data_IF_086411650603
#
_entry.id   IF_086411650603
#
_cell.length_a   1.000
_cell.length_b   1.000
_cell.length_c   1.000
_cell.angle_alpha   90.00
_cell.angle_beta   90.00
_cell.angle_gamma   90.00
#
_symmetry.space_group_name_H-M   'P 1'
#
loop_
_entity.id
_entity.type
_entity.pdbx_description
1 polymer ?
#
# COMPACT_ATOMS: atom_id res chain seq x y z
N UNK A 1 -18.87 13.79 -2.08
CA UNK A 1 -17.96 12.29 -1.58
C UNK A 1 -18.89 11.43 -1.18
N UNK A 2 -19.37 9.73 -1.25
CA UNK A 2 -19.65 9.26 -0.35
C UNK A 2 -19.45 9.52 0.81
N UNK A 3 -20.96 9.26 1.59
CA UNK A 3 -20.79 9.03 3.08
C UNK A 3 -21.53 7.66 3.79
N UNK A 4 -20.66 7.13 4.04
CA UNK A 4 -21.03 5.81 4.70
C UNK A 4 -22.00 5.83 6.20
N UNK A 5 -22.92 5.69 6.72
CA UNK A 5 -23.17 5.64 8.07
C UNK A 5 -23.18 4.11 8.37
N UNK A 6 -22.23 4.03 9.28
CA UNK A 6 -21.89 2.96 10.17
C UNK A 6 -23.27 2.55 11.20
N UNK A 7 -23.49 3.75 11.40
CA UNK A 7 -24.43 4.14 12.75
C UNK A 7 -25.97 3.71 12.47
N UNK A 8 -26.03 4.17 11.30
CA UNK A 8 -27.39 4.24 10.27
C UNK A 8 -27.93 2.91 10.61
N UNK A 9 -27.18 2.02 9.90
CA UNK A 9 -27.24 0.68 9.85
C UNK A 9 -27.41 -0.59 10.96
N UNK A 10 -26.76 0.06 12.48
CA UNK A 10 -27.61 -0.40 13.73
C UNK A 10 -28.59 0.36 14.56
N UNK A 11 -29.36 1.45 13.68
CA UNK A 11 -30.48 1.40 14.92
C UNK A 11 -31.54 0.70 13.87
N UNK A 12 -32.06 -0.33 15.23
CA UNK A 12 -33.50 -1.23 15.26
C UNK A 12 -34.56 -0.61 15.91
N UNK A 13 -34.02 0.21 16.33
CA UNK A 13 -35.50 1.40 17.33
C UNK A 13 -36.23 2.30 15.90
N UNK A 14 -37.42 2.17 16.10
CA UNK A 14 -38.35 3.20 14.99
C UNK A 14 -38.28 4.26 15.43
N UNK A 15 -38.12 4.94 16.61
CA UNK A 15 -38.58 5.89 17.14
C UNK A 15 -36.88 6.51 16.78
N UNK A 16 -36.08 6.50 17.08
CA UNK A 16 -34.23 5.96 17.10
C UNK A 16 -34.24 6.41 15.36
N UNK A 17 -34.99 5.77 14.46
CA UNK A 17 -34.62 6.22 13.33
C UNK A 17 -35.15 7.16 12.69
N UNK A 18 -36.22 7.43 13.24
CA UNK A 18 -37.00 8.74 12.83
C UNK A 18 -36.57 10.00 12.77
N UNK A 19 -35.70 9.95 14.52
CA UNK A 19 -35.06 11.18 15.11
C UNK A 19 -33.72 11.55 13.86
N UNK A 20 -32.89 10.17 13.77
CA UNK A 20 -32.00 10.31 13.15
C UNK A 20 -31.99 10.37 11.61
N UNK A 21 -33.18 10.11 11.03
CA UNK A 21 -33.06 10.56 9.53
C UNK A 21 -32.97 11.75 9.29
N UNK A 22 -33.49 12.83 9.94
CA UNK A 22 -33.90 14.41 9.57
C UNK A 22 -32.16 14.83 9.63
N UNK A 23 -31.28 14.21 10.37
CA UNK A 23 -29.93 14.28 10.62
C UNK A 23 -28.87 13.51 9.75
N UNK A 24 -29.24 12.72 9.21
CA UNK A 24 -28.55 11.90 8.52
C UNK A 24 -28.15 12.17 7.11
N UNK A 25 -26.61 12.05 7.27
CA UNK A 25 -25.86 12.71 6.08
C UNK A 25 -25.76 11.52 5.45
N UNK A 26 -26.08 10.03 5.34
CA UNK A 26 -25.60 9.01 4.65
C UNK A 26 -26.12 9.40 2.69
N UNK A 27 -25.59 9.06 2.26
CA UNK A 27 -26.02 9.29 0.88
C UNK A 27 -25.18 7.37 -0.27
N UNK A 28 -24.48 6.69 0.54
CA UNK A 28 -24.32 5.67 -0.01
C UNK A 28 -25.09 4.30 0.73
N UNK A 29 -25.71 3.37 0.15
CA UNK A 29 -26.46 2.69 0.50
C UNK A 29 -25.41 0.91 0.40
N UNK A 30 -25.53 0.45 1.05
CA UNK A 30 -24.41 -0.90 0.89
C UNK A 30 -23.16 -1.06 2.02
N UNK A 31 -22.58 -1.98 0.99
CA UNK A 31 -21.47 -2.09 2.57
C UNK A 31 -19.99 -1.19 2.52
N UNK A 32 -19.26 -1.32 3.65
CA UNK A 32 -18.11 -0.06 3.48
C UNK A 32 -16.88 -0.20 2.31
N UNK A 33 -17.46 -1.67 2.41
CA UNK A 33 -15.89 -1.76 0.21
C UNK A 33 -16.87 -1.26 -0.46
N UNK A 34 -17.51 -1.37 -0.53
CA UNK A 34 -18.72 -0.88 -1.96
C UNK A 34 -18.56 1.05 -1.90
N UNK A 35 -18.64 1.07 -0.94
CA UNK A 35 -18.67 2.60 -0.99
C UNK A 35 -17.56 2.93 -1.60
N UNK A 36 -16.34 2.84 -1.62
CA UNK A 36 -14.99 2.74 -2.42
C UNK A 36 -14.98 3.14 -3.46
N UNK A 37 -15.74 1.94 -4.04
CA UNK A 37 -16.23 0.98 -5.28
C UNK A 37 -16.97 2.92 -5.71
N UNK A 38 -18.04 2.82 -4.96
CA UNK A 38 -19.08 3.93 -5.89
C UNK A 38 -18.65 5.53 -5.60
N UNK A 39 -17.36 5.66 -4.98
CA UNK A 39 -16.91 6.79 -4.61
C UNK A 39 -15.76 6.74 -6.13
N UNK A 40 -15.63 5.93 -6.04
CA UNK A 40 -14.17 5.97 -7.22
C UNK A 40 -15.25 6.11 -8.68
N UNK A 41 -16.01 5.20 -9.30
CA UNK A 41 -17.10 5.37 -10.44
C UNK A 41 -17.47 7.21 -10.55
N UNK A 42 -17.98 8.01 -9.10
CA UNK A 42 -18.91 8.76 -8.95
C UNK A 42 -17.48 9.63 -9.01
N UNK A 43 -16.52 9.90 -8.70
CA UNK A 43 -15.23 10.86 -8.78
C UNK A 43 -14.98 11.25 -10.09
N UNK A 44 -15.14 9.81 -11.15
CA UNK A 44 -14.42 10.31 -12.53
C UNK A 44 -15.42 10.37 -13.10
N UNK A 45 -17.00 9.70 -13.21
CA UNK A 45 -17.47 10.01 -14.05
C UNK A 45 -18.53 11.54 -13.75
N UNK A 46 -18.19 11.90 -12.85
CA UNK A 46 -18.53 13.59 -12.24
C UNK A 46 -16.88 14.68 -12.97
N UNK A 47 -16.28 14.19 -13.12
CA UNK A 47 -14.82 15.18 -13.73
C UNK A 47 -14.87 15.83 -14.79
N UNK A 48 -15.13 15.53 -16.14
CA UNK A 48 -15.54 16.39 -17.15
C UNK A 48 -16.51 17.01 -17.12
N UNK A 49 -17.75 16.77 -16.16
CA UNK A 49 -18.86 17.76 -16.39
C UNK A 49 -18.43 19.11 -15.15
N UNK A 50 -18.00 18.53 -14.34
CA UNK A 50 -17.71 19.69 -13.34
C UNK A 50 -16.88 20.40 -13.42
N UNK A 51 -15.11 19.60 -13.57
CA UNK A 51 -13.90 20.53 -13.85
C UNK A 51 -13.30 20.42 -15.47
N UNK A 52 -13.54 20.03 -16.40
CA UNK A 52 -13.32 19.60 -17.74
C UNK A 52 -12.29 19.20 -17.48
N UNK A 53 -11.89 18.27 -16.58
CA UNK A 53 -10.89 16.96 -17.02
C UNK A 53 -11.17 16.15 -17.03
N UNK A 54 -10.45 14.91 -17.49
CA UNK A 54 -10.10 13.05 -17.40
C UNK A 54 -8.91 12.57 -16.75
N UNK A 55 -9.50 11.49 -15.94
CA UNK A 55 -8.02 10.91 -14.89
C UNK A 55 -7.95 9.79 -16.09
N UNK A 56 -6.42 9.81 -16.21
CA UNK A 56 -5.54 9.12 -16.89
C UNK A 56 -5.17 7.97 -16.26
N UNK A 57 -4.95 8.33 -14.56
CA UNK A 57 -3.91 7.56 -14.05
C UNK A 57 -5.47 7.54 -12.45
N UNK A 58 -5.13 6.02 -11.93
CA UNK A 58 -6.00 5.32 -10.83
C UNK A 58 -4.71 5.15 -10.19
N UNK A 59 -4.73 5.76 -8.86
CA UNK A 59 -3.62 5.40 -7.82
C UNK A 59 -4.62 4.89 -6.84
N UNK A 60 -4.52 3.09 -6.56
CA UNK A 60 -4.79 2.24 -5.81
C UNK A 60 -3.94 1.31 -4.81
N UNK A 61 -4.85 1.05 -4.13
CA UNK A 61 -3.96 -0.49 -3.35
C UNK A 61 -4.42 -1.85 -3.81
N UNK A 62 -3.28 -2.66 -4.57
CA UNK A 62 -3.31 -3.94 -4.82
C UNK A 62 -4.92 -4.61 -5.60
N UNK A 63 -5.72 -5.74 -5.45
CA UNK A 63 -6.59 -5.93 -6.39
C UNK A 63 -7.46 -4.70 -5.82
N UNK A 64 -7.66 -3.73 -6.51
CA UNK A 64 -9.16 -2.96 -6.57
C UNK A 64 -10.05 -3.40 -7.04
N UNK A 65 -11.53 -3.84 -6.70
CA UNK A 65 -12.19 -3.34 -7.36
C UNK A 65 -13.16 -2.32 -8.04
N UNK A 66 -12.34 -1.01 -7.09
CA UNK A 66 -12.88 0.19 -7.47
C UNK A 66 -12.42 0.36 -9.03
N UNK A 67 -10.58 0.11 -8.96
CA UNK A 67 -10.00 0.27 -10.54
C UNK A 67 -10.86 -0.48 -11.56
N UNK A 68 -11.35 -1.72 -11.49
CA UNK A 68 -12.15 -2.65 -12.41
C UNK A 68 -13.19 -2.07 -12.44
N UNK A 69 -14.54 -1.58 -11.66
CA UNK A 69 -16.05 -1.00 -12.09
C UNK A 69 -15.33 0.57 -12.41
N UNK A 70 -14.35 1.35 -12.28
CA UNK A 70 -14.39 2.63 -13.04
C UNK A 70 -13.94 2.29 -14.54
N UNK A 71 -12.95 1.25 -14.97
CA UNK A 71 -12.31 0.45 -16.05
C UNK A 71 -14.14 0.39 -16.62
N UNK A 72 -14.96 -0.36 -16.19
CA UNK A 72 -16.07 -1.40 -16.94
C UNK A 72 -16.91 0.28 -16.83
N UNK A 73 -17.53 0.79 -16.39
CA UNK A 73 -18.03 2.24 -16.23
C UNK A 73 -17.65 3.11 -17.57
N UNK A 74 -16.20 2.71 -17.94
CA UNK A 74 -15.94 4.00 -19.28
C UNK A 74 -16.55 4.80 -19.09
N UNK A 75 -15.88 5.84 -17.90
CA UNK A 75 -15.88 7.43 -17.93
C UNK A 75 -15.74 8.40 -19.20
N UNK A 76 -15.01 8.01 -19.54
CA UNK A 76 -14.32 9.15 -20.91
C UNK A 76 -14.40 8.25 -22.43
N UNK A 77 -15.52 7.24 -22.07
CA UNK A 77 -15.50 6.35 -23.61
C UNK A 77 -14.18 5.49 -23.46
N UNK A 78 -13.98 5.29 -24.93
CA UNK A 78 -12.26 3.96 -25.02
C UNK A 78 -11.40 4.49 -24.66
N UNK A 79 -10.99 5.62 -23.84
CA UNK A 79 -9.80 5.68 -22.82
C UNK A 79 -9.25 4.75 -21.97
N UNK A 80 -8.23 4.41 -22.34
CA UNK A 80 -7.55 3.47 -21.21
C UNK A 80 -7.18 4.48 -19.66
N UNK A 81 -7.67 3.78 -18.76
CA UNK A 81 -7.10 4.48 -17.44
C UNK A 81 -6.26 3.54 -17.35
N UNK A 82 -5.10 4.15 -16.71
CA UNK A 82 -3.47 3.46 -16.14
C UNK A 82 -3.91 2.81 -14.66
N UNK A 83 -3.80 1.96 -14.22
CA UNK A 83 -3.22 1.63 -12.60
C UNK A 83 -2.08 1.97 -12.11
N UNK A 84 -1.92 2.25 -10.80
CA UNK A 84 -0.96 2.68 -10.57
C UNK A 84 -0.87 1.98 -9.01
N UNK A 85 0.45 1.46 -8.42
CA UNK A 85 0.42 0.71 -7.38
C UNK A 85 0.74 1.52 -6.40
N UNK A 86 0.19 2.24 -5.42
CA UNK A 86 0.83 2.95 -4.37
C UNK A 86 2.11 2.22 -3.40
N UNK A 87 2.83 3.02 -3.05
CA UNK A 87 4.28 2.64 -2.39
C UNK A 87 4.44 2.03 -1.45
N UNK A 88 3.12 2.48 -0.51
CA UNK A 88 2.62 1.80 0.58
C UNK A 88 1.83 0.39 0.71
N UNK A 89 1.20 0.25 -0.24
CA UNK A 89 1.37 -1.38 -0.64
C UNK A 89 2.09 -2.10 -0.97
N UNK A 90 2.98 -1.54 -1.86
CA UNK A 90 4.20 -2.07 -2.33
C UNK A 90 4.99 -2.44 -1.26
N UNK A 91 5.37 -1.61 -0.03
CA UNK A 91 6.11 -1.80 1.11
C UNK A 91 5.42 -3.05 2.16
N UNK A 92 4.30 -3.03 2.55
CA UNK A 92 3.34 -3.93 3.02
C UNK A 92 3.10 -5.32 3.00
N UNK A 93 3.28 -4.94 0.87
CA UNK A 93 3.36 -6.46 0.22
C UNK A 93 4.81 -6.98 0.57
N UNK A 94 5.80 -6.58 0.63
CA UNK A 94 7.41 -6.99 0.75
C UNK A 94 7.00 -7.62 2.30
N UNK A 95 6.77 -7.02 3.24
CA UNK A 95 6.75 -7.42 4.52
C UNK A 95 5.38 -8.82 4.79
N UNK A 96 4.28 -8.67 4.14
CA UNK A 96 3.79 -9.35 4.18
C UNK A 96 4.81 -11.39 3.37
N UNK A 97 5.20 -10.75 2.38
CA UNK A 97 5.95 -12.08 1.69
C UNK A 97 6.74 -12.53 2.82
N UNK A 98 7.65 -11.23 3.57
CA UNK A 98 8.90 -11.60 4.12
C UNK A 98 8.24 -12.67 5.84
N UNK A 99 7.28 -12.08 6.66
CA UNK A 99 6.33 -12.78 7.30
C UNK A 99 5.76 -14.30 6.88
N UNK A 100 5.43 -14.38 5.83
CA UNK A 100 4.78 -15.43 4.85
C UNK A 100 6.21 -16.48 5.21
N UNK A 101 7.03 -16.23 4.91
CA UNK A 101 8.28 -16.96 4.71
C UNK A 101 8.87 -17.67 6.01
N UNK A 102 8.99 -16.56 7.35
CA UNK A 102 9.21 -16.68 8.47
C UNK A 102 8.39 -17.84 8.53
N UNK A 103 7.24 -17.83 8.52
CA UNK A 103 5.98 -18.64 9.27
C UNK A 103 6.42 -20.17 8.72
N UNK A 104 6.85 -20.25 7.19
CA UNK A 104 6.52 -21.54 6.24
C UNK A 104 8.47 -22.01 6.43
N UNK A 105 9.42 -21.36 6.84
CA UNK A 105 10.59 -21.57 7.14
C UNK A 105 11.33 -21.33 8.53
N UNK A 106 10.11 -21.28 9.60
CA UNK A 106 11.00 -20.28 10.60
C UNK A 106 11.59 -21.57 11.42
N UNK A 107 11.13 -22.74 11.34
CA UNK A 107 11.76 -23.71 12.61
C UNK A 107 12.85 -24.37 11.53
N UNK A 108 13.31 -24.13 10.97
CA UNK A 108 13.94 -25.46 9.30
C UNK A 108 15.32 -24.39 9.39
N UNK A 109 16.35 -25.15 9.91
CA UNK A 109 17.44 -25.15 10.01
C UNK A 109 18.21 -24.49 8.82
N UNK A 110 18.57 -23.25 8.67
CA UNK A 110 19.66 -22.85 7.58
C UNK A 110 20.97 -23.66 7.52
N UNK A 111 21.88 -23.05 6.90
CA UNK A 111 23.07 -23.82 6.68
C UNK A 111 23.76 -23.76 7.75
N UNK A 112 23.94 -22.85 8.79
CA UNK A 112 24.64 -22.81 10.12
C UNK A 112 23.67 -23.91 11.36
N UNK A 113 22.91 -24.42 10.87
CA UNK A 113 22.06 -25.24 12.13
C UNK A 113 21.17 -24.43 12.64
N UNK A 114 20.55 -23.70 12.45
CA UNK A 114 20.02 -22.88 12.97
C UNK A 114 18.70 -22.17 12.47
N UNK A 115 17.77 -21.89 13.11
CA UNK A 115 16.38 -21.58 12.72
C UNK A 115 16.46 -20.51 12.05
N UNK A 116 15.71 -19.64 11.18
CA UNK A 116 15.44 -18.77 10.05
C UNK A 116 14.89 -17.94 11.52
N UNK A 117 13.78 -17.56 12.70
CA UNK A 117 13.71 -16.89 13.43
C UNK A 117 14.32 -17.32 14.49
N UNK A 118 14.43 -15.82 15.33
CA UNK A 118 15.16 -15.79 16.44
C UNK A 118 15.56 -14.93 16.93
N UNK A 119 16.37 -14.60 17.71
CA UNK A 119 17.55 -13.58 18.60
C UNK A 119 18.32 -13.71 17.25
N UNK A 120 19.01 -12.27 16.59
CA UNK A 120 19.77 -11.84 15.63
C UNK A 120 19.44 -12.56 14.54
N UNK A 121 18.41 -13.34 13.76
CA UNK A 121 17.60 -13.54 12.97
C UNK A 121 16.54 -12.84 12.65
N UNK A 122 15.68 -13.70 11.66
CA UNK A 122 14.36 -12.80 10.64
C UNK A 122 13.47 -12.55 11.59
N UNK A 123 13.26 -11.32 12.96
CA UNK A 123 11.87 -11.00 13.86
C UNK A 123 11.53 -10.15 13.12
N UNK A 124 9.83 -10.28 13.45
CA UNK A 124 9.05 -8.68 13.10
C UNK A 124 9.64 -7.90 13.12
N UNK A 125 10.84 -7.34 14.08
CA UNK A 125 11.29 -5.74 14.28
C UNK A 125 12.17 -5.47 12.68
N UNK A 126 12.99 -6.63 12.51
CA UNK A 126 13.48 -6.73 11.06
C UNK A 126 12.77 -6.78 10.19
N UNK A 127 11.49 -7.32 9.95
CA UNK A 127 10.76 -7.37 8.54
C UNK A 127 10.32 -5.66 8.61
N UNK A 128 10.03 -4.90 10.02
CA UNK A 128 9.29 -3.75 9.37
C UNK A 128 10.29 -2.76 9.64
N UNK A 129 11.88 -2.56 10.08
CA UNK A 129 12.85 -1.86 9.21
C UNK A 129 13.11 -1.96 7.95
N UNK A 130 13.00 -3.41 7.30
CA UNK A 130 13.09 -3.94 6.28
C UNK A 130 11.68 -3.12 5.20
N UNK A 131 10.74 -3.26 5.65
CA UNK A 131 9.48 -2.70 4.91
C UNK A 131 9.48 -0.88 4.51
N UNK A 132 10.10 -0.44 5.93
CA UNK A 132 10.06 0.76 6.39
C UNK A 132 11.44 1.38 4.96
N UNK A 133 12.24 0.58 5.19
CA UNK A 133 13.24 1.14 4.19
C UNK A 133 13.64 1.31 2.59
N UNK A 134 12.78 0.05 2.57
CA UNK A 134 12.54 -0.39 1.11
C UNK A 134 11.24 0.93 0.57
N UNK A 135 10.24 1.35 1.38
CA UNK A 135 9.22 2.35 1.08
C UNK A 135 9.93 3.46 0.82
N UNK A 136 10.93 4.28 2.12
CA UNK A 136 12.14 4.81 1.80
C UNK A 136 13.10 4.96 0.34
N UNK A 137 13.41 3.54 -0.25
CA UNK A 137 14.53 3.90 -1.04
C UNK A 137 13.24 4.03 -2.38
N UNK A 138 12.16 3.90 -2.15
CA UNK A 138 11.22 4.05 -3.62
C UNK A 138 10.81 5.34 -3.67
N UNK A 139 10.15 6.36 -2.29
CA UNK A 139 10.13 7.54 -2.52
C UNK A 139 11.50 8.70 -2.29
N UNK A 140 12.52 8.39 -1.88
CA UNK A 140 13.35 9.06 -2.08
C UNK A 140 14.10 9.08 -3.44
N UNK A 141 14.07 7.98 -4.15
CA UNK A 141 14.26 7.79 -5.77
C UNK A 141 13.49 8.15 -6.90
N UNK A 142 11.79 8.14 -6.61
CA UNK A 142 10.48 8.51 -7.24
C UNK A 142 10.92 8.84 -8.60
N UNK A 143 11.89 9.92 -9.29
CA UNK A 143 12.23 10.13 -10.59
C UNK A 143 13.50 9.16 -11.29
N UNK A 144 14.07 8.96 -10.43
CA UNK A 144 14.93 8.15 -10.99
C UNK A 144 15.30 6.34 -10.61
N UNK A 145 14.78 5.49 -12.21
CA UNK A 145 14.43 4.26 -11.72
C UNK A 145 15.87 3.27 -11.14
N UNK A 146 17.40 3.86 -11.60
CA UNK A 146 18.43 3.07 -11.65
C UNK A 146 18.92 3.45 -10.34
N UNK A 147 18.35 4.78 -9.82
CA UNK A 147 18.86 4.84 -8.44
C UNK A 147 17.67 4.17 -7.79
N UNK A 148 16.62 4.17 -7.75
CA UNK A 148 16.38 3.38 -6.94
C UNK A 148 16.03 2.07 -6.80
N UNK A 149 16.29 0.93 -7.90
CA UNK A 149 17.13 -0.14 -7.98
C UNK A 149 18.43 -0.20 -6.77
N UNK A 150 19.42 0.40 -6.95
CA UNK A 150 20.69 0.70 -6.31
C UNK A 150 19.76 0.97 -4.78
N UNK A 151 19.34 2.29 -4.49
CA UNK A 151 18.78 2.43 -3.19
C UNK A 151 18.19 0.90 -2.57
N UNK A 152 17.26 0.13 -3.19
CA UNK A 152 16.16 -0.79 -2.74
C UNK A 152 17.89 -1.73 -2.60
N UNK A 153 18.23 -2.04 -3.31
CA UNK A 153 19.48 -3.25 -2.73
C UNK A 153 20.44 -2.92 -1.82
N UNK A 154 20.69 -1.56 -1.97
CA UNK A 154 21.46 -1.20 -0.33
C UNK A 154 20.98 -1.32 0.45
N UNK A 155 19.66 -1.37 0.92
CA UNK A 155 18.98 -1.68 2.17
C UNK A 155 19.38 -3.36 2.50
N UNK A 156 19.39 -4.42 1.31
CA UNK A 156 19.44 -5.58 1.43
C UNK A 156 20.96 -5.55 1.64
N UNK A 157 21.88 -5.80 1.11
CA UNK A 157 23.39 -5.46 1.15
C UNK A 157 23.53 -5.00 2.24
N UNK A 158 23.25 -3.89 2.69
CA UNK A 158 23.87 -3.03 4.02
C UNK A 158 23.49 -4.03 5.76
N UNK A 159 21.83 -4.92 5.16
CA UNK A 159 21.78 -5.55 6.31
C UNK A 159 22.37 -6.86 5.87
N UNK A 160 23.03 -7.36 5.11
CA UNK A 160 23.81 -8.74 5.24
C UNK A 160 25.33 -8.28 5.59
N UNK A 161 25.90 -7.11 5.49
CA UNK A 161 27.14 -6.95 5.85
C UNK A 161 27.34 -7.20 7.34
N UNK A 162 28.62 -7.28 7.72
CA UNK A 162 29.30 -8.12 8.78
C UNK A 162 30.51 -7.27 8.99
N UNK A 163 31.23 -6.51 9.77
CA UNK A 163 32.73 -6.66 9.95
C UNK A 163 33.65 -7.04 9.25
N UNK A 164 33.48 -8.16 8.89
CA UNK A 164 34.15 -9.36 8.19
C UNK A 164 34.17 -9.45 6.51
N UNK A 165 32.86 -8.89 6.40
CA UNK A 165 32.53 -8.86 5.09
C UNK A 165 31.47 -7.67 4.80
N UNK A 166 32.15 -6.61 4.37
CA UNK A 166 31.30 -5.00 4.59
C UNK A 166 30.71 -5.08 3.19
N UNK A 167 29.45 -4.93 2.99
CA UNK A 167 28.55 -4.85 1.73
C UNK A 167 27.72 -3.68 1.29
N UNK A 168 29.04 -2.17 2.10
CA UNK A 168 28.21 -1.15 1.88
C UNK A 168 28.58 -0.22 0.72
N UNK A 169 28.34 -1.15 -0.80
CA UNK A 169 29.04 -0.89 -2.02
C UNK A 169 28.31 0.15 -2.99
N UNK A 170 26.73 -0.12 -2.74
CA UNK A 170 25.59 1.03 -2.89
C UNK A 170 25.19 1.24 -2.14
N UNK A 171 25.26 1.88 -1.00
CA UNK A 171 24.69 2.79 0.38
C UNK A 171 25.17 4.43 -0.05
N UNK A 172 24.85 5.49 -0.12
CA UNK A 172 24.73 6.48 -0.38
C UNK A 172 26.45 7.17 0.08
N UNK A 173 27.10 8.23 -0.49
CA UNK A 173 28.51 7.95 -0.18
C UNK A 173 28.47 9.64 0.72
N UNK A 174 29.19 9.68 1.63
CA UNK A 174 29.10 10.76 2.60
C UNK A 174 28.50 12.17 1.82
N UNK A 175 27.89 12.77 2.15
CA UNK A 175 27.77 13.25 3.55
C UNK A 175 26.14 12.53 4.00
N UNK A 176 25.50 12.17 2.60
CA UNK A 176 23.82 11.33 2.71
C UNK A 176 24.21 9.95 2.96
N UNK A 177 25.28 9.38 3.43
CA UNK A 177 25.50 8.22 4.22
C UNK A 177 24.64 7.80 5.05
N UNK A 178 23.74 6.83 5.43
CA UNK A 178 23.32 5.96 6.41
C UNK A 178 23.67 5.20 7.41
N UNK A 179 24.86 4.36 6.77
CA UNK A 179 25.98 3.88 7.33
C UNK A 179 26.51 3.97 8.82
N UNK A 180 26.21 3.73 9.89
CA UNK A 180 26.80 3.75 11.21
C UNK A 180 27.67 2.58 11.36
#
# INVERSE_FOLDING_TARGET
MTKFGSGCTKITDEAKRISHASVCKQNYEGTSGGMEVAAAVSIFGRSQQKRGVQYVNFLGDGDSKAFEQVKENKPYGDKIIKKLECVGHVMKRMGTRLRNLKLKMGSKPLSDGRPLKGAGRLTDKIIDELQSYYGKAIRSNSHNLDNMKQAVWATYYHRLATDNNPCHQLCPAPPDTWCK
#
